data_IF_744922469846
#
_entry.id   IF_744922469846
#
_cell.length_a   1.000
_cell.length_b   1.000
_cell.length_c   1.000
_cell.angle_alpha   90.00
_cell.angle_beta   90.00
_cell.angle_gamma   90.00
#
_symmetry.space_group_name_H-M   'P 1'
#
loop_
_entity.id
_entity.type
_entity.pdbx_description
1 polymer ?
#
# COMPACT_ATOMS: atom_id res chain seq x y z
N UNK A 1 19.65 -5.70 -14.78
CA UNK A 1 18.64 -4.97 -15.71
C UNK A 1 17.10 -5.01 -14.59
N UNK A 2 16.88 -5.73 -13.75
CA UNK A 2 15.55 -5.55 -13.05
C UNK A 2 15.93 -4.92 -11.55
N UNK A 3 17.30 -5.13 -10.84
CA UNK A 3 17.63 -4.07 -10.15
C UNK A 3 17.75 -2.77 -10.43
N UNK A 4 17.75 -2.11 -11.39
CA UNK A 4 18.55 -0.91 -12.07
C UNK A 4 16.67 -0.42 -12.21
N UNK A 5 15.72 -0.92 -12.89
CA UNK A 5 14.49 -0.68 -12.79
C UNK A 5 14.08 -0.48 -11.49
N UNK A 6 14.07 -1.48 -9.95
CA UNK A 6 13.26 -1.12 -8.91
C UNK A 6 13.95 -0.26 -8.19
N UNK A 7 15.42 -0.01 -8.69
CA UNK A 7 15.99 1.86 -7.79
C UNK A 7 15.45 3.05 -8.85
N UNK A 8 14.87 2.93 -9.94
CA UNK A 8 14.73 4.04 -10.67
C UNK A 8 12.87 4.29 -10.49
N UNK A 9 12.39 3.30 -10.26
CA UNK A 9 10.77 3.11 -9.55
C UNK A 9 10.60 4.09 -7.92
N UNK A 10 9.61 5.09 -8.05
CA UNK A 10 9.58 5.55 -7.11
C UNK A 10 8.34 5.03 -6.54
N UNK A 11 8.02 4.70 -5.09
CA UNK A 11 6.61 4.35 -4.32
C UNK A 11 6.99 5.39 -3.57
N UNK A 12 5.66 5.90 -2.84
CA UNK A 12 4.46 6.59 -1.85
C UNK A 12 4.03 5.86 -1.13
N UNK A 13 4.10 5.64 0.23
CA UNK A 13 3.02 5.03 1.20
C UNK A 13 2.36 5.78 1.66
N UNK A 14 0.98 5.60 1.62
CA UNK A 14 -0.04 6.46 3.00
C UNK A 14 -0.05 5.25 3.50
N UNK A 15 -0.07 5.73 4.75
CA UNK A 15 -0.63 5.28 6.14
C UNK A 15 0.76 4.68 6.74
N UNK A 16 0.23 4.48 8.35
CA UNK A 16 1.75 4.39 9.38
C UNK A 16 1.18 3.45 10.37
N UNK A 17 0.88 2.08 9.91
CA UNK A 17 0.81 0.96 10.83
C UNK A 17 1.83 -0.22 10.54
N UNK A 18 1.76 -1.06 11.21
CA UNK A 18 2.50 -2.41 10.79
C UNK A 18 2.43 -2.79 9.69
N UNK A 19 1.58 -2.74 8.74
CA UNK A 19 1.84 -3.12 7.48
C UNK A 19 2.51 -2.22 6.92
N UNK A 20 2.35 -0.86 6.85
CA UNK A 20 2.84 0.07 6.15
C UNK A 20 4.28 0.03 6.27
N UNK A 21 4.58 -0.36 7.92
CA UNK A 21 6.16 -1.04 8.32
C UNK A 21 6.80 -1.67 7.44
N UNK A 22 5.64 -2.87 7.45
CA UNK A 22 6.30 -4.19 6.61
C UNK A 22 7.02 -3.85 5.36
N UNK A 23 6.15 -3.22 4.79
CA UNK A 23 5.54 -2.95 3.33
C UNK A 23 7.13 -1.89 2.20
N UNK A 24 7.33 -1.12 3.87
CA UNK A 24 8.34 -0.20 3.58
C UNK A 24 9.88 -0.81 3.70
N UNK A 25 9.84 -1.61 4.74
CA UNK A 25 11.23 -2.54 4.90
C UNK A 25 11.42 -3.40 3.99
N UNK A 26 10.67 -4.43 3.47
CA UNK A 26 10.56 -5.56 2.50
C UNK A 26 10.71 -4.92 1.03
N UNK A 27 10.19 -3.78 0.57
CA UNK A 27 10.69 -2.63 -0.44
C UNK A 27 11.87 -2.64 -0.69
N UNK A 28 12.74 -1.98 0.61
CA UNK A 28 13.79 -1.52 0.68
C UNK A 28 15.36 -2.75 0.45
N UNK A 29 14.55 -3.50 0.90
CA UNK A 29 15.77 -4.75 1.09
C UNK A 29 15.26 -5.59 -0.08
N UNK A 30 14.11 -5.51 -0.94
CA UNK A 30 13.95 -5.86 -2.42
C UNK A 30 15.03 -5.00 -3.56
N UNK A 31 15.16 -3.57 -3.18
CA UNK A 31 15.98 -2.63 -3.87
C UNK A 31 15.33 -1.25 -4.48
N UNK A 32 14.00 -1.79 -3.89
CA UNK A 32 13.15 -0.54 -4.32
C UNK A 32 13.26 0.56 -3.33
N UNK A 33 14.83 1.13 -3.92
CA UNK A 33 15.36 2.15 -2.94
C UNK A 33 14.58 3.78 -2.39
N UNK A 34 13.89 4.13 -3.42
CA UNK A 34 13.27 5.07 -4.01
C UNK A 34 11.79 4.65 -3.69
N UNK A 35 11.59 4.70 -2.30
CA UNK A 35 10.11 4.22 -1.28
C UNK A 35 10.25 5.40 -0.42
N UNK A 36 9.01 5.99 -0.45
CA UNK A 36 8.96 7.05 1.22
C UNK A 36 7.78 6.87 1.68
N UNK A 37 7.42 7.42 2.56
CA UNK A 37 6.08 7.77 3.16
C UNK A 37 5.36 9.23 2.80
N UNK A 38 4.61 8.58 2.64
CA UNK A 38 3.79 10.43 2.36
C UNK A 38 3.39 11.26 3.79
N UNK A 39 3.70 12.50 3.48
CA UNK A 39 3.65 13.71 4.55
C UNK A 39 2.39 13.76 5.29
N UNK A 40 1.48 13.17 4.01
CA UNK A 40 -0.17 13.79 4.54
C UNK A 40 -0.96 12.24 5.11
N UNK A 41 -0.11 11.17 5.49
CA UNK A 41 -0.55 9.86 6.13
C UNK A 41 -0.05 9.96 6.99
N UNK A 42 0.12 10.68 8.17
CA UNK A 42 1.07 10.99 9.17
C UNK A 42 0.15 10.84 10.87
N UNK A 43 -0.14 9.83 11.18
CA UNK A 43 -0.88 9.78 12.28
C UNK A 43 -0.71 10.59 13.72
N UNK A 44 -1.56 11.49 13.84
CA UNK A 44 -1.61 12.20 14.91
C UNK A 44 -0.02 12.63 15.35
N UNK A 45 0.28 13.14 16.41
CA UNK A 45 1.86 13.29 16.54
C UNK A 45 3.02 12.57 16.11
N UNK A 46 2.84 11.33 14.92
CA UNK A 46 3.35 10.68 14.52
C UNK A 46 4.48 9.36 15.10
N UNK A 47 3.85 9.83 17.03
CA UNK A 47 4.94 8.91 17.25
C UNK A 47 4.35 7.24 17.46
N UNK A 48 5.67 6.05 17.54
CA UNK A 48 5.38 4.75 17.41
C UNK A 48 4.93 4.45 19.13
N UNK A 49 3.37 3.78 18.67
CA UNK A 49 2.84 3.33 19.73
C UNK A 49 3.16 1.67 19.72
N UNK A 50 2.28 1.13 20.66
CA UNK A 50 2.17 -0.18 21.19
C UNK A 50 1.94 -1.37 19.94
N UNK A 51 0.76 -0.78 19.10
CA UNK A 51 0.40 -1.35 17.77
C UNK A 51 1.49 -1.27 16.75
N UNK A 52 2.47 -0.75 16.22
CA UNK A 52 3.55 -0.39 15.82
C UNK A 52 4.30 -1.39 15.70
N UNK A 53 4.95 -1.81 17.18
CA UNK A 53 5.63 -2.57 17.62
C UNK A 53 5.06 -4.80 17.32
N UNK A 54 5.67 -5.20 17.64
CA UNK A 54 5.92 -6.72 17.69
C UNK A 54 6.09 -7.50 16.37
N UNK A 55 6.43 -6.22 15.26
CA UNK A 55 6.74 -7.05 13.68
C UNK A 55 8.37 -7.66 13.92
N UNK A 56 8.97 -6.85 14.63
CA UNK A 56 10.61 -6.81 14.74
C UNK A 56 11.33 -5.82 14.04
N UNK A 57 10.72 -5.21 13.01
CA UNK A 57 11.27 -4.18 12.44
C UNK A 57 11.46 -2.96 13.38
N UNK A 58 10.33 -2.71 14.08
CA UNK A 58 10.77 -1.43 15.46
C UNK A 58 10.25 -2.53 16.45
N UNK A 59 10.70 -1.33 17.32
CA UNK A 59 11.54 -2.24 18.54
C UNK A 59 11.09 -1.68 19.77
N UNK A 60 10.52 -1.93 21.12
CA UNK A 60 10.15 -1.57 22.55
C UNK A 60 11.34 -0.40 22.30
N UNK A 61 12.56 -0.10 22.28
CA UNK A 61 13.27 0.85 22.17
C UNK A 61 13.26 1.78 21.78
N UNK A 62 11.94 1.66 20.10
CA UNK A 62 11.59 2.74 19.70
C UNK A 62 10.16 3.47 19.78
N UNK A 63 9.82 2.65 21.06
CA UNK A 63 8.68 3.27 21.38
C UNK A 63 8.31 4.75 21.72
N UNK A 64 7.74 5.88 21.14
CA UNK A 64 7.67 7.64 21.55
C UNK A 64 8.16 7.95 20.30
N UNK A 65 9.24 7.53 19.68
CA UNK A 65 10.21 8.10 18.63
C UNK A 65 8.98 8.70 17.54
N UNK A 66 9.47 9.74 16.61
CA UNK A 66 8.73 10.00 15.39
C UNK A 66 8.87 8.66 14.73
N UNK A 67 7.93 8.34 14.27
CA UNK A 67 7.71 7.06 13.22
C UNK A 67 8.62 7.23 12.42
N UNK A 68 8.23 8.36 11.36
CA UNK A 68 8.93 8.72 9.93
C UNK A 68 9.89 8.83 10.20
N UNK A 69 10.46 9.35 11.06
CA UNK A 69 12.20 9.82 10.95
C UNK A 69 12.52 8.73 11.35
N UNK A 70 12.11 7.64 12.52
CA UNK A 70 13.36 6.07 12.82
C UNK A 70 13.25 5.29 11.52
N UNK A 71 11.94 4.79 10.95
CA UNK A 71 12.45 4.13 10.07
C UNK A 71 12.92 5.10 9.23
N UNK A 72 12.87 6.12 8.30
CA UNK A 72 14.02 6.68 7.50
C UNK A 72 15.61 6.48 7.91
N UNK A 73 15.80 6.54 9.56
CA UNK A 73 16.88 6.06 9.84
C UNK A 73 17.16 4.45 9.76
N UNK A 74 16.47 3.66 10.04
CA UNK A 74 16.25 1.82 10.12
C UNK A 74 16.64 2.03 8.51
N UNK A 75 16.22 2.48 7.50
CA UNK A 75 15.54 2.19 6.13
C UNK A 75 17.43 2.37 5.64
N UNK A 76 18.73 2.68 6.15
CA UNK A 76 19.82 2.41 5.78
C UNK A 76 20.73 1.16 6.35
N UNK A 77 20.06 0.77 6.92
CA UNK A 77 20.64 -0.87 7.48
C UNK A 77 19.71 -1.69 6.57
N UNK A 78 18.31 -1.62 6.40
CA UNK A 78 17.70 -2.20 5.35
C UNK A 78 17.67 -2.41 4.04
N UNK A 79 18.07 -1.06 3.56
CA UNK A 79 18.46 -0.99 2.03
C UNK A 79 19.86 -2.20 1.19
N UNK A 80 19.44 -2.53 0.50
CA UNK A 80 20.12 -2.91 -0.22
C UNK A 80 21.33 -2.51 -0.72
N UNK A 81 21.05 -1.32 -1.35
CA UNK A 81 21.91 -0.46 -1.63
C UNK A 81 21.68 1.14 -0.89
N UNK A 82 22.94 1.46 -0.84
CA UNK A 82 23.13 2.74 -0.22
C UNK A 82 22.08 3.72 -0.45
N UNK A 83 21.38 4.52 0.33
CA UNK A 83 20.62 5.37 0.35
C UNK A 83 21.10 6.81 0.48
N UNK A 84 20.76 7.50 -0.79
CA UNK A 84 21.71 9.03 -0.40
C UNK A 84 21.18 9.55 0.49
N UNK A 85 22.52 10.21 1.28
CA UNK A 85 22.14 11.18 2.38
C UNK A 85 21.57 12.12 2.02
N UNK A 86 20.14 12.37 2.93
CA UNK A 86 19.96 13.59 2.26
C UNK A 86 20.72 15.04 3.37
N UNK A 87 22.06 14.77 3.33
CA UNK A 87 22.50 15.92 4.01
C UNK A 87 23.02 16.94 2.99
N UNK A 88 22.31 17.25 1.67
CA UNK A 88 22.54 18.56 0.68
C UNK A 88 21.41 18.95 0.83
N UNK A 89 21.65 20.20 1.29
CA UNK A 89 20.97 21.68 1.04
C UNK A 89 21.06 22.05 0.31
N UNK A 90 20.49 21.55 -0.85
CA UNK A 90 20.77 21.39 -2.67
C UNK A 90 19.28 21.05 -3.16
N UNK A 91 18.73 21.90 -3.63
CA UNK A 91 17.18 21.51 -4.54
C UNK A 91 17.57 20.24 -4.96
N UNK A 92 16.81 19.36 -4.82
CA UNK A 92 16.58 17.91 -4.78
C UNK A 92 16.21 18.09 -6.44
N UNK A 93 16.66 18.24 -7.55
CA UNK A 93 16.91 17.90 -8.75
C UNK A 93 16.35 15.84 -8.73
N UNK A 94 15.71 15.32 -8.15
CA UNK A 94 15.79 14.06 -8.34
C UNK A 94 14.89 14.40 -9.39
N UNK A 95 15.06 13.61 -10.39
CA UNK A 95 14.43 13.46 -11.35
C UNK A 95 13.39 12.51 -11.21
N UNK A 96 12.04 13.41 -11.25
CA UNK A 96 11.00 12.54 -10.72
C UNK A 96 10.66 11.22 -11.72
N UNK A 97 10.83 9.85 -10.93
CA UNK A 97 10.72 8.72 -11.49
C UNK A 97 9.43 8.46 -12.72
N UNK A 98 10.21 8.25 -13.64
CA UNK A 98 9.18 8.05 -14.96
C UNK A 98 8.12 7.24 -14.72
N UNK A 99 7.83 6.59 -13.63
CA UNK A 99 6.92 5.83 -12.93
C UNK A 99 6.79 5.64 -11.51
N UNK A 100 5.73 6.13 -11.03
CA UNK A 100 5.54 6.05 -9.49
C UNK A 100 4.09 5.43 -8.84
N UNK A 101 3.95 4.73 -7.77
CA UNK A 101 3.22 3.65 -7.25
C UNK A 101 3.03 4.58 -5.87
N UNK A 102 1.35 4.69 -5.47
CA UNK A 102 0.86 4.86 -4.29
C UNK A 102 0.48 3.68 -3.99
N UNK A 103 1.16 2.91 -2.38
CA UNK A 103 0.24 2.07 -1.70
C UNK A 103 -0.13 2.87 -0.82
N UNK A 104 -1.54 2.86 -0.41
CA UNK A 104 -2.60 2.89 0.21
C UNK A 104 -2.83 2.01 1.30
N UNK A 105 -2.62 2.23 2.67
CA UNK A 105 -2.65 1.10 4.01
C UNK A 105 -3.54 1.21 4.81
N UNK A 106 -4.54 0.79 5.15
CA UNK A 106 -5.74 0.90 5.84
C UNK A 106 -6.68 1.87 5.22
N UNK A 107 -7.16 2.88 6.04
CA UNK A 107 -8.15 3.73 5.79
C UNK A 107 -7.63 5.09 4.95
N UNK A 108 -8.39 5.78 4.60
CA UNK A 108 -7.51 6.82 3.61
C UNK A 108 -9.17 7.79 3.40
N UNK A 109 -8.96 9.26 3.34
CA UNK A 109 -9.98 9.65 2.41
C UNK A 109 -10.22 9.60 1.15
N UNK A 110 -11.64 9.58 1.33
CA UNK A 110 -11.86 9.22 -0.54
C UNK A 110 -12.03 10.45 -1.53
N UNK A 111 -11.28 11.81 -0.70
CA UNK A 111 -10.54 13.21 -1.56
C UNK A 111 -9.38 12.50 -2.42
N UNK A 112 -8.63 11.87 -1.77
CA UNK A 112 -7.02 11.09 -1.95
C UNK A 112 -7.38 10.31 -3.06
N UNK A 113 -8.29 9.33 -2.78
CA UNK A 113 -8.26 8.72 -3.62
C UNK A 113 -9.21 9.33 -5.52
N UNK A 114 -9.66 9.75 -5.23
CA UNK A 114 -10.62 10.73 -6.21
C UNK A 114 -9.27 11.95 -7.03
N UNK A 115 -8.32 12.16 -6.27
CA UNK A 115 -7.43 12.97 -6.65
C UNK A 115 -6.33 11.92 -7.54
N UNK A 116 -6.11 10.69 -7.17
CA UNK A 116 -5.49 9.64 -7.50
C UNK A 116 -5.74 9.44 -8.97
N UNK A 117 -7.50 9.19 -9.17
CA UNK A 117 -7.80 8.86 -10.33
C UNK A 117 -7.70 10.06 -11.44
N UNK A 118 -8.28 11.28 -10.88
CA UNK A 118 -8.04 12.08 -11.37
C UNK A 118 -6.11 12.85 -12.29
N UNK A 119 -5.18 12.86 -11.43
CA UNK A 119 -4.20 12.81 -11.74
C UNK A 119 -3.52 11.65 -12.37
N UNK A 120 -4.19 10.47 -12.94
CA UNK A 120 -3.80 9.03 -13.33
C UNK A 120 -2.57 8.44 -12.96
N UNK A 121 -2.66 8.71 -11.17
CA UNK A 121 -1.90 8.26 -10.57
C UNK A 121 -2.24 6.55 -10.30
N UNK A 122 -1.28 5.87 -10.43
CA UNK A 122 -1.51 4.38 -10.36
C UNK A 122 -1.45 4.18 -8.54
N UNK A 123 -2.28 3.33 -8.28
CA UNK A 123 -2.55 3.04 -6.75
C UNK A 123 -2.67 1.37 -6.28
N UNK A 124 -1.93 1.19 -5.04
CA UNK A 124 -2.25 -0.33 -4.59
C UNK A 124 -2.90 -0.14 -3.42
N UNK A 125 -4.23 -0.79 -3.14
CA UNK A 125 -5.08 -0.82 -1.65
C UNK A 125 -4.35 -1.74 -1.08
N UNK A 126 -4.06 -1.80 0.18
CA UNK A 126 -3.28 -2.89 0.64
C UNK A 126 -4.09 -2.43 2.63
N UNK A 127 -4.26 -3.66 2.94
CA UNK A 127 -4.59 -3.57 4.36
C UNK A 127 -6.10 -3.10 4.84
N UNK A 128 -6.43 -3.11 4.19
CA UNK A 128 -8.43 -2.45 4.39
C UNK A 128 -9.04 -3.98 4.96
N UNK A 129 -9.63 -3.77 5.81
CA UNK A 129 -10.62 -4.62 6.77
C UNK A 129 -11.99 -4.32 6.82
N UNK A 130 -12.31 -5.54 5.63
CA UNK A 130 -13.86 -5.90 5.64
C UNK A 130 -14.35 -6.91 5.91
N UNK A 131 -15.56 -7.01 7.14
CA UNK A 131 -16.02 -8.81 7.43
C UNK A 131 -14.98 -9.25 8.50
N UNK A 132 -14.18 -8.42 8.97
CA UNK A 132 -13.30 -9.36 9.36
C UNK A 132 -11.87 -9.87 8.67
N UNK A 133 -11.87 -9.83 8.00
CA UNK A 133 -11.04 -9.85 6.61
C UNK A 133 -10.05 -8.63 6.18
N UNK A 134 -8.64 -9.26 6.20
CA UNK A 134 -8.08 -7.89 5.46
C UNK A 134 -7.88 -8.04 3.97
N UNK A 135 -7.83 -7.31 3.21
CA UNK A 135 -7.83 -7.28 1.98
C UNK A 135 -6.41 -6.45 1.48
N UNK A 136 -5.90 -7.41 -0.06
CA UNK A 136 -4.95 -6.62 -0.85
C UNK A 136 -5.12 -7.00 -1.97
N UNK A 137 -5.05 -5.20 -3.23
CA UNK A 137 -5.79 -5.30 -4.10
C UNK A 137 -6.54 -4.16 -3.80
N UNK A 138 -7.49 -4.17 -5.15
CA UNK A 138 -6.51 -3.81 -6.58
C UNK A 138 -5.47 -2.98 -6.07
N UNK A 139 -4.52 -3.30 -7.31
CA UNK A 139 -3.99 -2.19 -8.22
C UNK A 139 -4.78 -1.63 -9.23
N UNK A 140 -4.68 -0.40 -9.31
CA UNK A 140 -5.82 0.78 -9.81
C UNK A 140 -5.04 0.90 -10.79
N UNK A 141 -4.78 0.79 -11.92
CA UNK A 141 -3.93 2.02 -13.30
C UNK A 141 -5.78 2.55 -13.91
N UNK A 142 -5.44 3.96 -13.34
CA UNK A 142 -6.51 4.97 -14.04
C UNK A 142 -6.51 4.96 -15.22
N UNK A 143 -7.53 4.84 -15.85
CA UNK A 143 -8.15 4.82 -17.31
C UNK A 143 -7.92 3.26 -17.38
N UNK A 144 -6.94 2.20 -17.01
CA UNK A 144 -6.61 1.16 -17.98
C UNK A 144 -7.61 -0.12 -17.22
N UNK A 145 -7.59 0.17 -15.65
CA UNK A 145 -7.80 -1.03 -14.67
C UNK A 145 -9.53 -0.77 -14.44
N UNK A 146 -10.25 -1.85 -13.47
CA UNK A 146 -11.24 -1.14 -12.73
C UNK A 146 -10.87 -0.42 -11.60
N UNK A 147 -11.52 0.68 -11.34
CA UNK A 147 -11.15 1.57 -9.84
C UNK A 147 -11.55 0.74 -8.75
N UNK A 148 -11.78 1.16 -7.30
CA UNK A 148 -12.00 0.70 -6.15
C UNK A 148 -13.64 0.54 -6.26
N UNK A 149 -14.73 2.37 -7.08
CA UNK A 149 -16.10 2.30 -7.34
C UNK A 149 -16.59 1.33 -7.94
N UNK A 150 -15.69 0.38 -9.31
CA UNK A 150 -15.89 -0.50 -10.25
C UNK A 150 -16.68 -1.88 -9.33
N UNK A 151 -15.49 -1.92 -8.40
CA UNK A 151 -15.63 -3.60 -7.94
C UNK A 151 -16.60 -3.13 -6.45
N UNK A 152 -16.90 -1.68 -5.73
CA UNK A 152 -17.95 -1.60 -4.49
C UNK A 152 -19.18 -1.67 -5.80
N UNK A 153 -19.07 -1.14 -6.95
CA UNK A 153 -20.64 -1.38 -7.43
C UNK A 153 -20.94 -3.00 -7.80
N UNK A 154 -19.77 -3.32 -8.66
CA UNK A 154 -20.04 -4.52 -8.84
C UNK A 154 -19.96 -5.87 -7.72
N UNK A 155 -19.88 -5.67 -6.18
CA UNK A 155 -20.00 -6.42 -5.54
C UNK A 155 -21.59 -6.22 -5.11
N UNK A 156 -22.07 -4.54 -5.20
CA UNK A 156 -23.31 -3.98 -4.52
C UNK A 156 -24.53 -4.77 -5.71
N UNK A 157 -23.96 -4.77 -6.78
CA UNK A 157 -24.85 -5.82 -7.56
C UNK A 157 -25.29 -6.80 -7.30
N UNK A 158 -24.25 -7.49 -6.81
CA UNK A 158 -23.98 -9.30 -6.79
C UNK A 158 -24.55 -9.85 -5.56
N UNK A 159 -24.47 -8.80 -4.54
CA UNK A 159 -24.76 -9.45 -2.75
C UNK A 159 -26.25 -8.27 -2.50
N UNK A 160 -26.52 -7.34 -2.93
CA UNK A 160 -27.44 -6.50 -2.63
C UNK A 160 -26.32 -4.98 -1.76
N UNK A 161 -26.83 -3.71 -1.92
CA UNK A 161 -26.09 -2.80 -1.29
C UNK A 161 -26.05 -2.35 0.07
N UNK A 162 -26.86 -2.56 1.06
CA UNK A 162 -27.05 -2.30 2.39
C UNK A 162 -26.50 -3.20 3.45
N UNK A 163 -25.62 -4.14 2.94
CA UNK A 163 -24.90 -5.07 3.58
C UNK A 163 -23.52 -4.78 4.09
N UNK A 164 -22.99 -4.04 3.25
CA UNK A 164 -21.34 -3.76 3.10
C UNK A 164 -21.03 -2.38 4.40
N UNK A 165 -22.15 -1.35 4.42
CA UNK A 165 -21.72 -0.59 4.90
C UNK A 165 -21.31 -0.79 6.91
N UNK A 166 -21.93 -1.98 6.99
CA UNK A 166 -21.73 -2.25 8.59
C UNK A 166 -20.78 -3.22 8.75
N UNK A 167 -20.02 -3.92 7.74
CA UNK A 167 -19.16 -4.78 7.99
C UNK A 167 -17.87 -3.97 7.66
N UNK A 168 -17.54 -2.68 7.28
CA UNK A 168 -16.44 -1.71 7.70
C UNK A 168 -16.07 -1.75 9.11
N UNK A 169 -15.76 -2.46 9.62
CA UNK A 169 -14.90 -2.31 11.04
C UNK A 169 -14.08 -1.82 11.07
N UNK A 170 -13.85 -0.44 11.99
CA UNK A 170 -12.70 0.11 11.89
C UNK A 170 -11.65 -1.05 13.07
N UNK A 171 -10.86 -1.63 12.14
CA UNK A 171 -9.93 -2.68 13.06
C UNK A 171 -8.89 -1.76 12.27
N UNK A 172 -8.35 -0.54 13.24
CA UNK A 172 -6.78 -0.43 12.75
C UNK A 172 -5.66 -0.97 12.66
N UNK A 173 -5.76 -2.16 12.99
CA UNK A 173 -4.75 -2.84 13.56
C UNK A 173 -5.32 -4.42 13.66
N UNK A 174 -4.38 -5.36 12.35
CA UNK A 174 -4.06 -6.27 11.81
C UNK A 174 -3.30 -7.27 12.98
N UNK A 175 -3.93 -8.71 13.03
CA UNK A 175 -2.73 -9.84 13.79
C UNK A 175 -1.84 -9.55 12.98
N UNK A 176 -0.42 -10.17 13.82
CA UNK A 176 0.55 -9.80 13.50
C UNK A 176 0.98 -10.64 12.07
N UNK A 177 0.28 -11.54 11.86
CA UNK A 177 0.66 -13.13 11.04
C UNK A 177 0.01 -12.54 10.04
N UNK A 178 -1.02 -12.00 9.84
CA UNK A 178 -2.21 -11.55 8.86
C UNK A 178 -1.21 -10.15 8.24
N UNK A 179 -0.62 -9.19 9.36
CA UNK A 179 0.19 -7.69 8.46
C UNK A 179 1.16 -8.70 7.70
N UNK A 180 2.18 -9.73 8.00
CA UNK A 180 3.21 -10.35 7.10
C UNK A 180 2.61 -10.50 5.99
N UNK A 181 1.42 -11.69 5.73
CA UNK A 181 1.15 -11.88 4.46
C UNK A 181 0.35 -10.81 3.85
N UNK A 182 -0.28 -9.88 4.25
CA UNK A 182 -0.63 -8.63 3.58
C UNK A 182 0.27 -8.14 2.89
N UNK A 183 1.53 -7.47 3.71
CA UNK A 183 2.54 -6.81 3.07
C UNK A 183 3.49 -7.76 2.18
N UNK A 184 3.85 -9.04 2.45
CA UNK A 184 4.67 -9.75 1.56
C UNK A 184 3.86 -10.05 0.06
N UNK A 185 2.65 -10.09 0.27
CA UNK A 185 2.03 -10.13 -0.96
C UNK A 185 1.74 -8.89 -1.51
N UNK A 186 1.80 -7.67 -1.00
CA UNK A 186 1.65 -6.16 -1.35
C UNK A 186 3.23 -6.17 -2.29
N UNK A 187 3.86 -6.69 -1.78
CA UNK A 187 5.40 -6.35 -1.63
C UNK A 187 5.40 -6.70 -3.04
N UNK A 188 5.21 -8.03 -3.39
CA UNK A 188 5.38 -9.30 -4.35
C UNK A 188 4.53 -8.67 -5.70
N UNK A 189 3.48 -7.92 -5.50
CA UNK A 189 2.43 -7.28 -6.52
C UNK A 189 3.14 -5.95 -6.96
N UNK A 190 3.94 -4.97 -6.12
CA UNK A 190 4.79 -4.18 -6.77
C UNK A 190 6.07 -4.46 -7.57
N UNK A 191 6.56 -5.30 -6.62
CA UNK A 191 7.89 -6.14 -7.43
C UNK A 191 7.40 -6.73 -8.87
N UNK A 192 6.21 -7.39 -8.85
CA UNK A 192 6.12 -7.74 -10.33
C UNK A 192 5.41 -6.78 -11.58
N UNK A 193 4.83 -5.69 -10.96
CA UNK A 193 4.31 -4.46 -11.44
C UNK A 193 6.63 -3.46 -12.28
N UNK A 194 6.99 -3.54 -11.39
CA UNK A 194 7.99 -2.48 -11.65
C UNK A 194 9.01 -3.72 -12.30
N UNK A 195 9.17 -5.27 -12.34
CA UNK A 195 9.98 -6.38 -13.25
C UNK A 195 9.52 -6.39 -14.52
N UNK A 196 7.84 -6.64 -14.92
CA UNK A 196 7.20 -7.39 -15.82
C UNK A 196 6.90 -5.83 -16.76
N UNK A 197 6.49 -5.10 -15.91
CA UNK A 197 5.43 -4.27 -16.60
C UNK A 197 4.09 -4.26 -16.27
N UNK A 198 3.49 -5.26 -15.62
CA UNK A 198 2.30 -6.00 -15.24
C UNK A 198 2.52 -6.74 -13.82
N UNK A 199 1.09 -6.94 -13.14
CA UNK A 199 0.86 -7.41 -11.62
C UNK A 199 -0.40 -8.16 -11.97
N UNK A 200 -0.82 -9.42 -11.28
CA UNK A 200 -1.70 -10.26 -11.42
C UNK A 200 -3.20 -9.28 -10.48
N UNK A 201 -2.33 -8.16 -9.63
CA UNK A 201 -3.27 -8.04 -8.84
C UNK A 201 -3.98 -5.97 -9.74
N UNK A 202 -3.68 -6.14 -10.88
CA UNK A 202 -4.75 -5.17 -11.53
C UNK A 202 -6.11 -5.48 -11.97
N UNK A 203 -6.98 -4.65 -11.40
CA UNK A 203 -8.09 -4.80 -11.35
C UNK A 203 -8.41 -6.69 -10.54
N UNK A 204 -7.85 -6.58 -9.52
CA UNK A 204 -8.03 -8.26 -8.66
C UNK A 204 -7.32 -7.88 -7.29
N UNK A 205 -8.48 -8.54 -6.21
CA UNK A 205 -8.07 -8.24 -4.83
C UNK A 205 -8.06 -9.61 -4.05
N UNK A 206 -7.17 -10.19 -3.26
CA UNK A 206 -7.18 -10.75 -2.52
C UNK A 206 -7.53 -10.88 -0.80
N UNK A 207 -7.99 -11.65 -0.39
CA UNK A 207 -8.08 -11.61 0.97
C UNK A 207 -7.75 -12.85 1.70
N UNK A 208 -7.96 -12.12 3.45
CA UNK A 208 -6.84 -12.69 4.49
C UNK A 208 -7.75 -13.14 5.43
N UNK A 209 -8.44 -13.98 5.63
CA UNK A 209 -9.07 -14.45 6.67
C UNK A 209 -8.43 -14.89 8.09
N UNK A 210 -8.21 -14.39 9.18
CA UNK A 210 -7.47 -14.57 10.61
C UNK A 210 -7.85 -16.36 10.98
N UNK A 211 -9.13 -16.26 10.34
CA UNK A 211 -9.91 -17.82 11.00
C UNK A 211 -9.23 -19.16 9.92
N UNK A 212 -8.91 -18.80 8.71
CA UNK A 212 -7.79 -19.16 7.69
C UNK A 212 -6.22 -19.53 7.83
N UNK A 213 -6.14 -20.41 7.47
CA UNK A 213 -4.43 -20.79 7.63
C UNK A 213 -3.84 -20.30 5.84
N UNK A 214 -4.77 -20.06 5.21
CA UNK A 214 -4.41 -19.93 3.81
C UNK A 214 -5.42 -18.59 3.45
N UNK A 215 -4.67 -17.51 2.29
CA UNK A 215 -5.34 -16.52 1.56
C UNK A 215 -6.57 -17.18 0.86
N UNK A 216 -7.33 -16.45 0.55
CA UNK A 216 -8.57 -16.71 -0.31
C UNK A 216 -7.94 -16.84 -1.79
N UNK A 217 -9.08 -17.27 -2.40
CA UNK A 217 -8.86 -16.61 -4.32
C UNK A 217 -8.65 -15.17 -4.32
N UNK A 218 -7.94 -15.17 -5.57
CA UNK A 218 -7.43 -13.92 -5.99
C UNK A 218 -9.09 -13.72 -6.72
N UNK A 219 -9.72 -12.81 -6.46
CA UNK A 219 -10.82 -12.39 -7.38
C UNK A 219 -10.61 -11.40 -8.01
N UNK A 220 -10.90 -11.60 -9.54
CA UNK A 220 -10.90 -10.38 -10.35
C UNK A 220 -11.90 -9.91 -10.52
N UNK A 221 -11.93 -8.78 -11.33
CA UNK A 221 -13.01 -7.58 -11.46
C UNK A 221 -12.58 -7.33 -12.56
N UNK A 222 -14.06 -7.07 -13.43
CA UNK A 222 -14.44 -6.32 -14.96
C UNK A 222 -14.69 -4.47 -14.42
N UNK A 223 -14.38 -3.59 -15.42
CA UNK A 223 -14.89 -2.31 -15.34
C UNK A 223 -16.72 -2.27 -15.11
N UNK A 224 -16.80 -1.32 -14.02
CA UNK A 224 -18.48 -0.93 -14.01
C UNK A 224 -19.02 -0.50 -15.01
N UNK A 225 -19.94 -0.37 -15.70
CA UNK A 225 -20.60 0.22 -17.02
C UNK A 225 -21.38 1.42 -16.03
N UNK A 226 -21.77 1.46 -14.80
CA UNK A 226 -22.31 2.69 -14.39
C UNK A 226 -21.32 3.49 -13.35
N UNK A 227 -19.97 3.03 -13.87
CA UNK A 227 -18.87 3.85 -12.79
C UNK A 227 -18.37 5.25 -13.86
N UNK A 228 -18.10 5.90 -13.06
CA UNK A 228 -17.79 7.41 -13.88
C UNK A 228 -16.81 7.51 -14.39
N UNK A 229 -15.72 5.86 -14.30
CA UNK A 229 -14.22 6.55 -14.03
C UNK A 229 -14.04 5.93 -16.09
N UNK A 230 -15.51 5.80 -16.56
CA UNK A 230 -15.32 5.18 -17.94
C UNK A 230 -15.28 6.50 -18.51
N UNK A 231 -15.64 7.51 -18.34
CA UNK A 231 -15.95 8.87 -19.08
C UNK A 231 -14.97 9.57 -18.74
N UNK A 232 -13.71 9.70 -18.70
CA UNK A 232 -12.48 10.25 -18.23
C UNK A 232 -11.15 9.48 -19.15
#
# INVERSE_FOLDING_TARGET
>A
EKLSARQNFGVEIYGSNRVATLIYNALLASGVTNTRFSITARRGNGAIGDTDLGTGVLRTTDYGLNYVNRLEELAREWSLFPTPSKNVKGTINAAIPERNLRIVVGQYPEELIAQFMRDGMDHLFVGQVVGGAALCGPLVLPAKSPCKECIELGISERFGMDQLQPLMTHIDELPVSIAYQVAGVATQAVLQLIDTGSSEFIGSQLTFDYLSPAPGALTRFARHPKCPCQWQ
#
